data_IF_692302725788
#
_entry.id   IF_692302725788
#
_cell.length_a   1.000
_cell.length_b   1.000
_cell.length_c   1.000
_cell.angle_alpha   90.00
_cell.angle_beta   90.00
_cell.angle_gamma   90.00
#
_symmetry.space_group_name_H-M   'P 1'
#
loop_
_entity.id
_entity.type
_entity.pdbx_description
1 polymer ?
#
# COMPACT_ATOMS: atom_id res chain seq x y z
N UNK A 1 -5.93 7.78 30.15
CA UNK A 1 -4.66 6.83 29.43
C UNK A 1 -5.65 7.14 27.38
N UNK A 2 -4.65 7.87 26.85
CA UNK A 2 -4.63 8.34 25.42
C UNK A 2 -4.56 7.46 24.55
N UNK A 3 -5.55 6.73 24.35
CA UNK A 3 -6.16 5.96 22.87
C UNK A 3 -6.71 6.29 22.51
N UNK A 4 -6.71 6.79 21.15
CA UNK A 4 -7.82 6.93 20.02
C UNK A 4 -8.44 5.55 19.65
N UNK A 5 -8.14 4.74 19.65
CA UNK A 5 -8.44 3.56 19.03
C UNK A 5 -8.72 3.48 17.49
N UNK A 6 -8.50 4.11 17.16
CA UNK A 6 -8.64 4.14 15.31
C UNK A 6 -7.67 3.77 14.71
N UNK A 7 -7.52 2.64 14.13
CA UNK A 7 -6.75 1.77 13.69
C UNK A 7 -7.02 1.70 11.82
N UNK A 8 -5.82 2.04 11.32
CA UNK A 8 -6.39 1.53 9.45
C UNK A 8 -5.10 0.39 9.21
N UNK A 9 -6.05 -0.62 8.57
CA UNK A 9 -5.45 -1.49 8.34
C UNK A 9 -4.63 -1.25 6.70
N UNK A 10 -3.38 -1.08 5.90
CA UNK A 10 -3.02 -0.80 5.08
C UNK A 10 -2.11 -1.69 4.43
N UNK A 11 -2.08 -1.67 3.23
CA UNK A 11 -0.83 -2.46 2.41
C UNK A 11 0.37 -1.78 2.21
N UNK A 12 1.16 -2.66 2.27
CA UNK A 12 3.07 -2.25 2.20
C UNK A 12 3.27 -1.28 1.40
N UNK A 13 2.83 -1.15 0.39
CA UNK A 13 2.87 -0.01 -0.78
C UNK A 13 3.05 1.37 -0.74
N UNK A 14 1.50 1.52 0.62
CA UNK A 14 1.58 2.37 0.93
C UNK A 14 1.99 3.80 1.89
N UNK A 15 3.43 2.39 2.90
CA UNK A 15 4.15 3.33 3.46
C UNK A 15 5.38 3.01 3.12
N UNK A 16 5.56 2.27 1.89
CA UNK A 16 7.03 1.79 1.19
C UNK A 16 6.91 1.38 0.00
N UNK A 17 6.97 2.30 -0.70
CA UNK A 17 7.34 2.86 -2.23
C UNK A 17 7.69 1.45 -3.14
N UNK A 18 9.47 1.27 -2.37
CA UNK A 18 9.97 -0.64 -2.77
C UNK A 18 9.57 -1.36 -2.67
N UNK A 19 8.28 -1.50 -1.90
CA UNK A 19 7.62 -2.83 -2.36
C UNK A 19 6.91 -3.19 -3.81
N UNK A 20 6.97 -1.70 -4.54
CA UNK A 20 5.69 -2.14 -6.16
C UNK A 20 7.16 -2.91 -6.90
N UNK A 21 6.08 -2.55 -7.66
CA UNK A 21 7.35 -3.22 -9.10
C UNK A 21 8.10 -2.49 -9.10
N UNK A 22 9.54 -2.66 -9.76
CA UNK A 22 10.85 -1.98 -10.33
C UNK A 22 10.03 -1.08 -11.34
N UNK A 23 10.26 0.43 -10.74
CA UNK A 23 10.42 0.92 -12.57
C UNK A 23 8.60 1.44 -12.23
N UNK A 24 7.76 1.55 -11.39
CA UNK A 24 6.18 2.02 -11.56
C UNK A 24 6.19 3.19 -10.24
N UNK A 25 7.49 3.37 -9.59
CA UNK A 25 6.98 4.17 -7.87
C UNK A 25 7.07 5.22 -8.58
N UNK A 26 6.27 6.07 -8.57
CA UNK A 26 5.76 7.71 -8.22
C UNK A 26 6.66 8.76 -6.97
N UNK A 27 6.79 8.05 -6.31
CA UNK A 27 7.10 9.11 -5.09
C UNK A 27 8.63 8.02 -4.23
N UNK A 28 9.53 8.43 -3.50
CA UNK A 28 10.58 7.89 -2.77
C UNK A 28 10.53 7.39 -1.59
N UNK A 29 9.27 7.40 -1.00
CA UNK A 29 9.03 6.75 0.23
C UNK A 29 7.13 6.21 0.14
N UNK A 30 6.71 6.87 1.46
CA UNK A 30 5.04 6.86 1.85
C UNK A 30 4.72 7.76 0.69
N UNK A 31 3.58 6.79 0.48
CA UNK A 31 2.39 7.85 -0.17
C UNK A 31 1.72 8.83 1.20
N UNK A 32 2.88 10.59 1.11
CA UNK A 32 3.20 11.31 2.43
C UNK A 32 1.32 11.86 1.99
N UNK A 33 1.00 12.30 0.75
CA UNK A 33 -0.48 12.85 0.79
C UNK A 33 -1.52 12.17 1.34
N UNK A 34 -1.54 10.76 1.41
CA UNK A 34 -2.58 10.20 2.26
C UNK A 34 -1.92 10.07 4.06
N UNK A 35 -1.00 9.91 3.91
CA UNK A 35 -0.28 9.47 5.18
C UNK A 35 -0.58 11.03 6.66
N UNK A 36 0.08 12.29 5.97
CA UNK A 36 0.48 13.34 6.78
C UNK A 36 -1.08 13.48 7.05
N UNK A 37 -2.04 13.82 6.74
CA UNK A 37 -3.51 14.26 7.14
C UNK A 37 -4.14 12.91 8.29
N UNK A 38 -3.36 11.48 7.85
CA UNK A 38 -4.14 10.27 8.85
C UNK A 38 -3.88 10.63 10.33
N UNK A 39 -2.22 10.53 10.30
CA UNK A 39 -0.96 11.38 11.29
C UNK A 39 -1.22 11.97 12.42
N UNK A 40 -2.15 13.63 11.83
CA UNK A 40 -2.61 14.15 11.73
C UNK A 40 -4.02 14.09 12.38
N UNK A 41 -5.08 13.48 12.48
CA UNK A 41 -6.09 13.28 12.70
C UNK A 41 -6.03 11.89 14.10
N UNK A 42 -4.74 11.49 14.43
CA UNK A 42 -4.19 10.50 15.62
C UNK A 42 -4.71 9.02 14.91
N UNK A 43 -4.76 8.65 13.86
CA UNK A 43 -4.57 7.54 13.17
C UNK A 43 -3.48 6.35 14.06
N UNK A 44 -3.86 5.13 14.01
CA UNK A 44 -2.61 4.23 14.27
C UNK A 44 -2.74 3.61 12.63
N UNK A 45 -1.45 2.89 12.43
CA UNK A 45 -1.33 2.33 11.21
C UNK A 45 -1.05 0.77 11.93
N UNK A 46 -1.25 -0.48 10.77
CA UNK A 46 -1.07 -2.12 10.96
C UNK A 46 -0.67 -2.23 9.53
N UNK A 47 0.21 -2.02 9.11
CA UNK A 47 0.45 -2.33 7.73
C UNK A 47 0.73 -3.96 7.79
N UNK A 48 0.13 -4.39 6.40
CA UNK A 48 0.01 -5.92 6.35
C UNK A 48 1.38 -6.16 4.94
N UNK A 49 2.05 -7.15 5.20
CA UNK A 49 3.32 -7.19 4.45
C UNK A 49 2.48 -7.67 2.85
N UNK A 50 3.55 -7.46 2.19
CA UNK A 50 3.19 -7.30 0.44
C UNK A 50 3.11 -8.57 0.09
N UNK A 51 1.83 -9.37 -0.05
CA UNK A 51 2.34 -11.11 -0.74
C UNK A 51 2.83 -11.08 -2.06
N UNK A 52 3.07 -9.72 -3.22
CA UNK A 52 3.76 -10.14 -4.24
C UNK A 52 4.85 -10.04 -4.18
N UNK A 53 5.34 -9.31 -3.00
CA UNK A 53 6.77 -9.27 -2.23
C UNK A 53 7.38 -10.24 -2.43
N UNK A 54 6.58 -10.84 -1.04
CA UNK A 54 7.16 -11.91 -0.82
C UNK A 54 7.34 -12.88 -1.33
N UNK A 55 6.50 -13.29 -2.36
CA UNK A 55 6.47 -14.61 -3.46
C UNK A 55 6.91 -14.45 -4.44
N UNK A 56 6.77 -13.31 -4.76
CA UNK A 56 7.91 -12.91 -6.47
C UNK A 56 8.99 -11.79 -6.35
N UNK A 57 8.78 -11.53 -5.45
CA UNK A 57 10.13 -10.32 -5.08
C UNK A 57 9.26 -8.88 -5.93
N UNK A 58 10.56 -8.02 -5.65
CA UNK A 58 10.48 -6.56 -6.37
C UNK A 58 10.20 -6.76 -8.08
N UNK A 59 11.74 -7.58 -8.63
CA UNK A 59 11.58 -7.74 -9.88
C UNK A 59 10.56 -8.32 -10.29
N UNK A 60 9.28 -8.84 -10.16
CA UNK A 60 8.13 -9.29 -10.74
C UNK A 60 7.55 -8.21 -12.08
N UNK A 61 6.87 -9.09 -12.76
CA UNK A 61 5.85 -8.24 -14.03
C UNK A 61 4.82 -8.05 -12.73
N UNK A 62 3.79 -6.90 -13.32
CA UNK A 62 2.56 -6.41 -12.85
C UNK A 62 1.68 -7.48 -13.47
N UNK A 63 1.15 -8.50 -12.22
CA UNK A 63 0.37 -9.37 -12.39
C UNK A 63 -1.23 -8.61 -12.62
N UNK A 64 -1.80 -8.09 -13.77
CA UNK A 64 -3.43 -7.44 -13.99
C UNK A 64 -4.37 -9.08 -14.09
N UNK A 65 -5.25 -8.21 -13.04
CA UNK A 65 -6.63 -9.43 -13.50
C UNK A 65 -7.29 -8.94 -15.00
N UNK A 66 -7.19 -9.50 -15.84
CA UNK A 66 -8.02 -8.90 -17.10
C UNK A 66 -9.31 -9.57 -17.07
N UNK A 67 -10.32 -8.14 -16.98
CA UNK A 67 -11.62 -8.62 -16.60
C UNK A 67 -12.26 -8.10 -17.89
N UNK A 68 -12.35 -9.67 -17.95
CA UNK A 68 -13.45 -10.13 -19.27
C UNK A 68 -14.60 -9.24 -19.08
N UNK A 69 -15.21 -7.94 -19.45
CA UNK A 69 -16.31 -7.54 -19.65
C UNK A 69 -17.17 -8.20 -20.77
N UNK A 70 -17.55 -9.75 -20.69
CA UNK A 70 -18.96 -10.10 -21.41
C UNK A 70 -19.94 -9.18 -20.79
N UNK A 71 -20.33 -7.96 -21.10
CA UNK A 71 -21.32 -7.52 -21.37
C UNK A 71 -22.91 -8.10 -21.79
N UNK A 72 -23.62 -8.52 -21.29
CA UNK A 72 -24.87 -8.69 -21.90
C UNK A 72 -25.21 -7.17 -22.96
#
# INVERSE_FOLDING_TARGET
MHRNKKIILLSHCILNVNSKVNGIANYKGSLEELMIPLIQKGFGFIQLPCPETLHCGVKRWGQVKVINFIGY
#
